data_IF_024942748169
#
_entry.id   IF_024942748169
#
_cell.length_a   1.000
_cell.length_b   1.000
_cell.length_c   1.000
_cell.angle_alpha   90.00
_cell.angle_beta   90.00
_cell.angle_gamma   90.00
#
_symmetry.space_group_name_H-M   'P 1'
#
loop_
_entity.id
_entity.type
_entity.pdbx_description
1 polymer ?
#
# COMPACT_ATOMS: atom_id res chain seq x y z
N UNK A 1 -26.14 -16.68 5.41
CA UNK A 1 -25.23 -15.15 6.12
C UNK A 1 -24.56 -14.81 4.93
N UNK A 2 -24.56 -13.58 4.81
CA UNK A 2 -23.36 -13.18 3.87
C UNK A 2 -22.14 -13.29 4.61
N UNK A 3 -21.22 -13.64 4.10
CA UNK A 3 -20.00 -13.70 4.81
C UNK A 3 -19.31 -11.43 4.98
N UNK A 4 -19.98 -10.70 4.35
CA UNK A 4 -20.24 -10.04 4.29
C UNK A 4 -21.00 -9.16 5.63
N UNK A 5 -21.86 -9.55 6.36
CA UNK A 5 -22.59 -8.88 7.10
C UNK A 5 -21.81 -9.84 8.54
N UNK A 6 -21.09 -10.89 8.42
CA UNK A 6 -20.22 -11.68 9.76
C UNK A 6 -18.93 -10.26 9.98
N UNK A 7 -18.15 -10.08 8.73
CA UNK A 7 -17.15 -8.70 8.95
C UNK A 7 -17.59 -7.77 9.17
N UNK A 8 -18.80 -7.06 9.78
CA UNK A 8 -19.41 -5.80 9.78
C UNK A 8 -19.79 -5.73 11.52
N UNK A 9 -20.07 -6.91 12.15
CA UNK A 9 -19.49 -7.36 13.29
C UNK A 9 -17.84 -7.48 13.65
N UNK A 10 -16.89 -6.40 14.58
CA UNK A 10 -15.94 -6.05 14.97
C UNK A 10 -15.19 -6.84 16.57
N UNK A 11 -16.39 -7.71 16.98
CA UNK A 11 -16.14 -8.37 17.88
C UNK A 11 -16.59 -9.73 17.87
N UNK A 12 -15.95 -10.96 18.60
CA UNK A 12 -16.73 -12.36 18.63
C UNK A 12 -17.99 -12.27 18.85
N UNK A 13 -18.34 -11.46 20.23
CA UNK A 13 -19.58 -11.43 20.73
C UNK A 13 -20.88 -10.90 19.23
N UNK A 14 -20.12 -10.25 19.10
CA UNK A 14 -20.78 -9.74 17.83
C UNK A 14 -21.55 -10.43 16.44
N UNK A 15 -20.25 -10.98 16.48
CA UNK A 15 -20.61 -12.47 15.18
C UNK A 15 -20.94 -13.16 15.66
N UNK A 16 -21.21 -13.70 16.93
CA UNK A 16 -21.71 -14.47 17.69
C UNK A 16 -23.12 -14.51 17.70
N UNK A 17 -23.61 -13.07 18.22
CA UNK A 17 -24.83 -12.47 18.47
C UNK A 17 -25.42 -12.60 17.31
N UNK A 18 -25.43 -12.38 15.60
CA UNK A 18 -25.21 -12.23 14.87
C UNK A 18 -25.53 -13.55 14.15
N UNK A 19 -25.08 -14.53 14.55
CA UNK A 19 -25.22 -16.08 14.53
C UNK A 19 -26.47 -16.68 14.73
N UNK A 20 -26.69 -16.05 16.09
CA UNK A 20 -27.45 -16.83 17.12
C UNK A 20 -29.16 -15.69 17.17
N UNK A 21 -29.10 -14.91 15.86
CA UNK A 21 -30.23 -13.80 16.03
C UNK A 21 -31.09 -13.10 17.10
N UNK A 22 -29.78 -13.06 17.67
CA UNK A 22 -30.15 -12.44 19.14
C UNK A 22 -30.05 -10.89 18.80
N UNK A 23 -31.29 -10.28 18.64
CA UNK A 23 -30.85 -8.80 18.68
C UNK A 23 -30.56 -8.36 19.55
N UNK A 24 -29.34 -8.73 20.21
CA UNK A 24 -28.46 -7.39 21.22
C UNK A 24 -28.71 -6.59 20.85
N UNK A 25 -28.75 -5.43 21.68
CA UNK A 25 -28.55 -3.96 21.11
C UNK A 25 -27.25 -3.81 21.97
N UNK A 26 -26.12 -4.24 20.47
CA UNK A 26 -24.73 -4.15 20.37
C UNK A 26 -24.78 -2.79 20.16
N UNK A 27 -23.93 -2.63 21.47
CA UNK A 27 -23.87 -0.93 21.13
C UNK A 27 -22.77 -0.57 19.73
N UNK A 28 -23.21 -0.30 18.61
CA UNK A 28 -22.44 0.11 17.61
C UNK A 28 -21.07 0.84 18.03
N UNK A 29 -19.56 0.53 18.55
CA UNK A 29 -18.84 1.15 18.71
C UNK A 29 -19.31 2.18 17.03
N UNK A 30 -19.69 3.31 17.85
CA UNK A 30 -20.15 3.79 15.87
C UNK A 30 -18.88 4.78 16.12
N UNK A 31 -17.91 4.71 14.64
CA UNK A 31 -16.72 4.78 14.72
C UNK A 31 -17.14 6.54 14.04
N UNK A 32 -16.57 7.78 14.60
CA UNK A 32 -16.79 9.41 14.24
C UNK A 32 -15.94 9.39 12.99
N UNK A 33 -16.01 9.34 11.84
CA UNK A 33 -15.30 9.03 10.55
C UNK A 33 -15.07 10.40 10.65
N UNK A 34 -15.92 12.06 10.83
CA UNK A 34 -15.61 13.24 11.00
C UNK A 34 -14.52 13.45 11.77
N UNK A 35 -14.40 13.02 13.26
CA UNK A 35 -13.51 13.57 13.92
C UNK A 35 -12.09 11.80 13.11
N UNK A 36 -12.01 11.44 12.70
CA UNK A 36 -11.06 10.98 12.16
C UNK A 36 -10.35 11.51 11.25
N UNK A 37 -11.08 12.31 10.43
CA UNK A 37 -10.56 12.80 9.45
C UNK A 37 -10.13 14.38 9.43
N UNK A 38 -10.58 14.84 10.88
CA UNK A 38 -10.46 15.88 11.20
C UNK A 38 -8.87 16.24 11.09
N UNK A 39 -8.24 17.76 10.41
CA UNK A 39 -7.13 18.23 10.23
C UNK A 39 -6.52 17.11 8.85
N UNK A 40 -7.01 15.83 8.65
CA UNK A 40 -6.49 15.41 7.64
C UNK A 40 -6.54 15.85 6.29
N UNK A 41 -7.86 16.40 5.93
CA UNK A 41 -8.52 17.18 4.66
C UNK A 41 -7.75 18.76 4.59
N UNK A 42 -7.79 19.13 5.53
CA UNK A 42 -6.51 20.42 5.44
C UNK A 42 -5.67 20.27 4.91
N UNK A 43 -4.42 19.33 5.37
CA UNK A 43 -3.39 18.79 5.35
C UNK A 43 -3.46 18.27 3.54
N UNK A 44 -4.52 17.62 2.78
CA UNK A 44 -4.24 17.34 1.98
C UNK A 44 -4.14 18.10 0.80
N UNK A 45 -5.26 18.94 1.30
CA UNK A 45 -5.58 20.25 0.50
C UNK A 45 -4.64 21.28 -0.05
N UNK A 46 -3.68 21.68 1.40
CA UNK A 46 -2.11 22.34 1.21
C UNK A 46 -1.15 21.28 0.11
N UNK A 47 -1.39 20.09 0.36
CA UNK A 47 -0.42 19.51 -0.72
C UNK A 47 -0.49 19.25 -2.38
N UNK A 48 -1.92 19.67 -2.54
CA UNK A 48 -2.78 19.51 -3.64
C UNK A 48 -2.54 21.23 -4.43
N UNK A 49 -2.28 22.59 -3.73
CA UNK A 49 -1.55 23.59 -3.93
C UNK A 49 -0.20 23.87 -4.04
N UNK A 50 0.39 22.95 -4.38
CA UNK A 50 1.48 22.43 -4.78
C UNK A 50 1.85 22.59 -6.69
N UNK A 51 2.04 24.11 -7.19
CA UNK A 51 1.68 23.84 -8.28
C UNK A 51 2.47 22.92 -8.72
N UNK A 52 2.27 22.16 -9.85
CA UNK A 52 2.80 20.96 -10.29
C UNK A 52 4.35 22.21 -11.33
N UNK A 53 5.15 22.24 -10.70
CA UNK A 53 6.58 22.94 -11.50
C UNK A 53 6.98 21.73 -12.16
N UNK A 54 7.60 22.09 -13.70
CA UNK A 54 7.82 21.54 -14.27
C UNK A 54 7.37 19.84 -14.67
N UNK A 55 6.88 19.47 -15.57
CA UNK A 55 7.00 18.20 -16.46
C UNK A 55 8.37 18.07 -15.76
N UNK A 56 8.20 16.66 -15.55
CA UNK A 56 9.88 16.29 -14.82
C UNK A 56 10.52 15.54 -16.27
N UNK A 57 10.87 16.27 -17.32
CA UNK A 57 11.72 15.83 -18.54
C UNK A 57 13.29 15.18 -18.21
N UNK A 58 13.13 14.44 -16.75
CA UNK A 58 14.47 13.68 -16.05
C UNK A 58 13.49 12.15 -16.33
N UNK A 59 14.53 11.73 -16.79
CA UNK A 59 13.87 10.15 -16.61
C UNK A 59 13.58 9.76 -15.07
N UNK A 60 12.82 8.62 -14.98
CA UNK A 60 12.19 8.97 -13.15
C UNK A 60 12.37 7.36 -12.56
N UNK A 61 13.13 7.79 -11.65
CA UNK A 61 13.27 6.67 -10.34
C UNK A 61 11.49 6.18 -9.60
N UNK A 62 11.59 5.44 -9.69
CA UNK A 62 9.74 4.82 -9.15
C UNK A 62 9.91 4.01 -8.44
N UNK A 63 9.33 4.53 -6.90
CA UNK A 63 8.95 3.52 -5.48
C UNK A 63 7.80 2.85 -5.66
N UNK A 64 7.87 1.06 -5.50
CA UNK A 64 6.98 0.50 -5.98
C UNK A 64 6.52 -0.31 -5.03
N UNK A 65 5.26 -0.41 -4.06
CA UNK A 65 5.16 -1.62 -3.51
C UNK A 65 3.75 -2.24 -4.05
N UNK A 66 3.61 -3.71 -3.04
CA UNK A 66 2.63 -4.07 -3.69
C UNK A 66 2.86 -4.98 -5.20
N UNK A 67 4.09 -4.87 -5.64
CA UNK A 67 4.84 -5.59 -6.92
C UNK A 67 4.15 -6.77 -7.27
N UNK A 68 4.68 -7.68 -5.86
CA UNK A 68 4.39 -9.24 -6.18
C UNK A 68 3.00 -9.78 -6.74
N UNK A 69 1.73 -8.64 -6.32
CA UNK A 69 0.44 -8.48 -6.73
C UNK A 69 0.19 -8.66 -8.25
N UNK A 70 -1.38 -9.27 -8.26
CA UNK A 70 -1.47 -9.17 -9.33
C UNK A 70 -1.50 -7.68 -10.16
N UNK A 71 -1.82 -6.83 -10.02
CA UNK A 71 -2.27 -5.11 -10.23
C UNK A 71 -0.60 -4.85 -10.50
N UNK A 72 0.27 -5.00 -9.20
CA UNK A 72 1.70 -4.25 -8.98
C UNK A 72 2.53 -5.18 -9.72
N UNK A 73 2.57 -6.54 -10.59
CA UNK A 73 2.76 -7.04 -11.67
C UNK A 73 3.09 -6.56 -12.75
N UNK A 74 1.96 -5.88 -13.35
CA UNK A 74 1.39 -4.99 -14.42
C UNK A 74 1.64 -4.01 -14.49
N UNK A 75 1.46 -2.72 -13.51
CA UNK A 75 2.15 -2.01 -13.45
C UNK A 75 3.90 -1.79 -13.42
N UNK A 76 4.36 -3.03 -13.19
CA UNK A 76 5.80 -2.89 -13.15
C UNK A 76 6.01 -3.22 -14.61
N UNK A 77 5.65 -4.26 -15.38
CA UNK A 77 5.18 -4.42 -16.89
C UNK A 77 5.49 -3.22 -17.77
N UNK A 78 4.51 -2.18 -17.61
CA UNK A 78 4.64 -0.95 -18.04
C UNK A 78 5.52 -0.06 -17.75
N UNK A 79 5.82 -0.35 -16.54
CA UNK A 79 7.00 0.94 -15.66
C UNK A 79 7.95 0.64 -16.87
N UNK A 80 8.17 -0.90 -16.85
CA UNK A 80 9.78 -1.62 -17.64
C UNK A 80 9.51 -1.14 -18.96
N UNK A 81 8.40 -1.01 -19.87
CA UNK A 81 8.23 -0.49 -21.09
C UNK A 81 8.11 1.17 -20.66
N UNK A 82 8.75 1.99 -20.59
CA UNK A 82 9.11 3.31 -20.01
C UNK A 82 10.06 3.80 -20.08
N UNK A 83 10.45 4.25 -21.46
CA UNK A 83 11.94 4.69 -21.51
C UNK A 83 12.27 5.68 -20.32
N UNK A 84 11.26 6.37 -20.07
CA UNK A 84 11.65 7.42 -19.08
C UNK A 84 12.05 6.58 -17.76
N UNK A 85 11.55 5.66 -17.63
CA UNK A 85 11.98 5.24 -16.29
C UNK A 85 13.51 4.50 -16.27
N UNK A 86 14.40 4.32 -15.45
CA UNK A 86 15.54 3.57 -15.82
C UNK A 86 15.88 3.31 -14.25
N UNK A 87 14.96 3.44 -13.01
CA UNK A 87 15.32 2.81 -11.52
C UNK A 87 13.73 2.28 -11.14
N UNK A 88 13.52 1.46 -10.69
CA UNK A 88 12.27 0.75 -10.07
C UNK A 88 12.94 0.01 -8.73
N UNK A 89 12.32 0.91 -7.76
CA UNK A 89 12.84 0.13 -6.36
C UNK A 89 11.17 -0.73 -5.90
N UNK A 90 11.11 -1.97 -5.70
CA UNK A 90 10.64 -2.80 -5.64
C UNK A 90 10.44 -3.12 -3.95
N UNK A 91 9.47 -2.12 -2.60
CA UNK A 91 9.73 -2.75 -1.43
C UNK A 91 8.63 -3.51 -0.79
N UNK A 92 9.27 -3.79 0.19
CA UNK A 92 8.32 -4.55 0.99
C UNK A 92 7.86 -5.94 0.26
N UNK A 93 9.07 -6.34 0.05
CA UNK A 93 9.04 -7.45 -1.09
C UNK A 93 8.79 -8.92 0.08
N UNK A 94 7.85 -9.85 0.27
CA UNK A 94 8.02 -10.75 1.56
C UNK A 94 8.49 -12.05 0.94
N UNK A 95 8.67 -12.56 -0.16
CA UNK A 95 8.97 -13.37 -1.33
C UNK A 95 10.75 -12.85 -1.47
N UNK A 96 11.48 -14.18 -1.23
CA UNK A 96 12.80 -14.44 -1.66
C UNK A 96 12.59 -14.45 -3.02
N UNK A 97 13.53 -13.19 -3.97
CA UNK A 97 13.81 -13.49 -4.87
C UNK A 97 13.90 -14.13 -5.91
N UNK A 98 14.16 -15.83 -5.86
CA UNK A 98 14.45 -16.76 -6.38
C UNK A 98 13.01 -17.27 -6.21
N UNK A 99 11.96 -16.48 -6.26
CA UNK A 99 10.64 -17.07 -6.07
C UNK A 99 9.33 -16.18 -6.83
N UNK A 100 10.47 -15.31 -7.05
CA UNK A 100 9.78 -14.19 -8.16
C UNK A 100 9.79 -14.47 -9.20
N UNK A 101 8.89 -13.91 -10.66
CA UNK A 101 8.94 -14.24 -11.97
C UNK A 101 10.32 -13.28 -12.38
N UNK A 102 10.48 -13.87 -13.75
CA UNK A 102 11.85 -13.69 -14.41
C UNK A 102 11.91 -11.89 -14.45
N UNK A 103 10.59 -10.98 -14.58
CA UNK A 103 9.97 -9.41 -14.83
C UNK A 103 11.00 -9.14 -13.55
N UNK A 104 11.16 -9.81 -12.45
CA UNK A 104 12.04 -8.68 -11.32
C UNK A 104 13.45 -8.83 -11.58
N UNK A 105 14.13 -9.43 -12.46
CA UNK A 105 15.94 -10.45 -12.79
C UNK A 105 15.95 -9.18 -13.70
N UNK A 106 15.13 -7.90 -14.34
CA UNK A 106 14.98 -6.71 -14.96
C UNK A 106 16.16 -5.90 -14.43
N UNK A 107 17.48 -5.31 -15.19
CA UNK A 107 17.89 -4.59 -14.79
C UNK A 107 17.75 -3.41 -14.39
N UNK A 108 16.75 -2.60 -14.62
CA UNK A 108 15.99 -1.86 -14.45
C UNK A 108 15.49 -1.47 -12.44
N UNK A 109 15.00 -2.86 -12.09
CA UNK A 109 14.80 -3.38 -11.22
C UNK A 109 15.39 -3.95 -10.15
N UNK A 110 14.80 -3.27 -8.50
CA UNK A 110 16.42 -3.49 -7.61
C UNK A 110 14.88 -4.01 -6.45
N UNK A 111 15.15 -4.94 -5.81
CA UNK A 111 14.15 -5.89 -5.26
C UNK A 111 14.48 -5.58 -3.30
N UNK A 112 13.84 -4.84 -2.33
CA UNK A 112 14.44 -4.77 -1.50
C UNK A 112 12.85 -5.63 -0.45
N UNK A 113 13.94 -7.06 0.39
CA UNK A 113 12.87 -7.49 1.38
C UNK A 113 11.86 -6.77 2.65
N UNK A 114 11.09 -6.20 2.65
CA UNK A 114 10.44 -6.20 4.07
C UNK A 114 9.35 -5.95 4.19
N UNK A 115 8.48 -5.57 5.23
CA UNK A 115 7.04 -5.13 5.01
C UNK A 115 6.78 -3.97 5.30
N UNK A 116 5.28 -3.49 5.04
CA UNK A 116 4.77 -2.16 4.80
C UNK A 116 4.12 -1.62 6.49
N UNK A 117 4.17 -2.98 7.29
CA UNK A 117 3.61 -2.64 9.04
C UNK A 117 5.09 -2.59 9.92
N UNK A 118 5.86 -2.30 8.70
CA UNK A 118 7.66 -2.23 9.84
C UNK A 118 7.90 -0.76 9.61
N UNK A 119 8.62 -0.37 10.46
CA UNK A 119 9.72 0.68 10.53
C UNK A 119 10.45 1.02 9.38
N UNK A 120 10.45 2.10 8.69
CA UNK A 120 10.97 2.44 7.51
C UNK A 120 11.06 1.01 6.23
N UNK A 121 9.58 0.79 6.13
CA UNK A 121 9.39 -0.54 5.60
C UNK A 121 9.95 -2.02 5.73
N UNK A 122 10.93 -2.01 6.80
CA UNK A 122 11.52 -3.24 7.31
C UNK A 122 13.08 -3.00 5.77
N UNK A 123 13.37 -2.06 5.72
CA UNK A 123 14.93 -1.46 5.10
C UNK A 123 16.07 -0.98 6.08
N UNK A 124 16.69 -1.31 5.59
CA UNK A 124 18.03 -0.49 6.31
C UNK A 124 18.21 0.47 6.27
N UNK A 125 18.96 1.08 7.23
CA UNK A 125 19.32 2.49 7.32
C UNK A 125 19.79 3.18 5.93
N UNK A 126 20.76 2.39 5.41
CA UNK A 126 21.66 2.50 4.30
C UNK A 126 20.52 2.91 3.37
N UNK A 127 19.98 1.50 3.42
CA UNK A 127 18.77 1.64 1.73
C UNK A 127 17.59 2.90 1.99
N UNK A 128 17.26 3.05 3.01
CA UNK A 128 16.12 3.90 3.05
C UNK A 128 16.48 5.24 2.77
N UNK A 129 18.48 5.13 3.54
CA UNK A 129 18.75 6.97 3.00
C UNK A 129 19.25 7.01 1.22
N UNK A 130 19.23 6.10 0.94
CA UNK A 130 19.46 5.76 -0.45
C UNK A 130 18.48 6.01 -1.38
N UNK A 131 16.36 5.70 -0.80
CA UNK A 131 15.75 5.64 -1.82
C UNK A 131 15.01 6.91 -1.72
N UNK A 132 14.95 7.14 -0.14
CA UNK A 132 14.46 8.83 0.02
C UNK A 132 14.99 9.81 0.32
#
# INVERSE_FOLDING_TARGET
MPLCQLFEASTLQGISSRLQNITSEQASLSVNWDRELEGLLSELLSFLNIETSNRCTRAGVVVLTGVTGFIGKEVLRQLLNDDRVYTIHCLAVRKPLAQLPVIFAHPKVYVYNGNLGSPQLGLSDSDSFSIF
#
